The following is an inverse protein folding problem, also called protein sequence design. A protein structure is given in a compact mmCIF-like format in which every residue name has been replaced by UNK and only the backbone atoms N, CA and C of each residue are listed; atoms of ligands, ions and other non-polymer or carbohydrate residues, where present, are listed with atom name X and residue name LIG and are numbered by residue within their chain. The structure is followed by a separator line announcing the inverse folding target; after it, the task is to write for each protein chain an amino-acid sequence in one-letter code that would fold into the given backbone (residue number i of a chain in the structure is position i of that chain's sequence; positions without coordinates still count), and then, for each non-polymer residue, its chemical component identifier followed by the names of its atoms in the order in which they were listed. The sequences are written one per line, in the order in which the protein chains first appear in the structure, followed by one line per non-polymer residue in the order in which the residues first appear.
data_IF_774971482101
#
_entry.id   IF_774971482101
#
_cell.length_a   1.000
_cell.length_b   1.000
_cell.length_c   1.000
_cell.angle_alpha   90.00
_cell.angle_beta   90.00
_cell.angle_gamma   90.00
#
_symmetry.space_group_name_H-M   'P 1'
#
loop_
_entity.id
_entity.type
_entity.pdbx_description
1 polymer ?
#
# COMPACT_ATOMS: atom_id res chain seq x y z
N UNK A 1 28.57 0.26 -7.48
CA UNK A 1 27.46 -1.21 -7.48
C UNK A 1 26.95 -1.39 -8.72
N UNK A 2 27.10 -2.52 -9.34
CA UNK A 2 26.33 -2.94 -10.15
C UNK A 2 25.41 -3.75 -9.97
N UNK A 3 23.95 -3.96 -10.59
CA UNK A 3 22.64 -4.41 -10.42
C UNK A 3 22.74 -5.84 -11.54
N UNK A 4 23.32 -6.72 -10.80
CA UNK A 4 23.46 -8.46 -11.70
C UNK A 4 21.61 -8.58 -11.99
N UNK A 5 21.69 -8.61 -13.43
CA UNK A 5 20.02 -9.43 -13.58
C UNK A 5 20.77 -10.96 -14.36
N UNK A 6 19.97 -12.05 -13.59
CA UNK A 6 20.23 -13.40 -14.28
C UNK A 6 19.04 -14.02 -14.46
N UNK A 7 18.69 -14.44 -15.99
CA UNK A 7 17.81 -14.91 -16.66
C UNK A 7 17.70 -16.12 -16.60
N UNK A 8 16.99 -17.72 -16.48
CA UNK A 8 16.93 -18.80 -16.68
C UNK A 8 15.33 -19.23 -16.75
N UNK A 9 15.12 -20.47 -17.51
CA UNK A 9 13.85 -21.29 -17.70
C UNK A 9 13.96 -22.23 -16.40
N UNK A 10 14.91 -22.47 -15.92
CA UNK A 10 15.17 -23.68 -14.47
C UNK A 10 15.50 -23.08 -13.62
N UNK A 11 14.80 -23.18 -12.32
CA UNK A 11 15.34 -22.56 -11.04
C UNK A 11 16.34 -22.97 -10.87
N UNK A 12 16.93 -24.52 -10.81
CA UNK A 12 18.00 -24.64 -10.32
C UNK A 12 19.75 -24.07 -10.73
N UNK A 13 19.10 -23.49 -12.43
CA UNK A 13 20.44 -22.40 -12.98
C UNK A 13 20.49 -21.41 -12.11
N UNK A 14 19.28 -21.14 -11.18
CA UNK A 14 19.67 -19.73 -11.11
C UNK A 14 20.16 -20.46 -9.47
N UNK A 15 19.99 -20.90 -8.71
CA UNK A 15 20.19 -21.55 -7.41
C UNK A 15 21.79 -21.32 -8.18
N UNK A 16 22.34 -22.19 -9.13
CA UNK A 16 23.54 -22.30 -9.07
C UNK A 16 24.16 -21.43 -9.05
N UNK A 17 23.83 -20.14 -10.09
CA UNK A 17 24.45 -18.86 -9.92
C UNK A 17 24.53 -18.23 -8.84
N UNK A 18 23.76 -18.26 -8.03
CA UNK A 18 23.31 -17.83 -6.18
C UNK A 18 24.56 -18.28 -5.63
N UNK A 19 24.40 -19.92 -5.77
CA UNK A 19 25.40 -20.51 -4.82
C UNK A 19 27.08 -20.18 -4.95
N UNK A 20 27.16 -20.06 -7.09
CA UNK A 20 28.52 -19.26 -7.25
C UNK A 20 28.97 -17.57 -7.11
N UNK A 21 27.49 -17.43 -6.70
CA UNK A 21 28.07 -15.73 -6.33
C UNK A 21 28.30 -15.64 -4.93
N UNK A 22 27.68 -16.37 -4.02
CA UNK A 22 28.10 -16.48 -2.36
C UNK A 22 29.78 -17.23 -2.08
N UNK A 23 30.21 -18.19 -2.86
CA UNK A 23 31.34 -18.33 -3.08
C UNK A 23 33.10 -17.29 -3.41
N UNK A 24 32.18 -16.33 -3.80
CA UNK A 24 33.17 -15.28 -3.86
C UNK A 24 34.08 -14.92 -3.07
N UNK A 25 35.51 -14.88 -3.31
CA UNK A 25 36.93 -14.70 -2.41
C UNK A 25 36.47 -13.34 -1.50
N UNK A 26 36.11 -13.29 -0.28
CA UNK A 26 36.42 -12.31 0.53
C UNK A 26 37.88 -12.10 0.93
N UNK A 27 38.16 -10.42 0.74
CA UNK A 27 39.24 -10.30 1.44
C UNK A 27 39.62 -10.25 2.80
N UNK A 28 38.64 -10.21 3.52
CA UNK A 28 38.58 -10.62 5.12
C UNK A 28 37.86 -11.87 5.84
N UNK A 29 38.87 -12.63 6.61
CA UNK A 29 37.81 -13.39 6.94
C UNK A 29 36.79 -13.73 7.81
N UNK A 30 36.42 -12.37 8.02
CA UNK A 30 34.79 -12.48 9.10
C UNK A 30 33.84 -12.11 8.30
N UNK A 31 34.41 -12.11 6.96
CA UNK A 31 32.74 -11.76 6.16
C UNK A 31 31.92 -12.96 5.43
N UNK A 32 32.26 -14.08 6.23
CA UNK A 32 31.96 -14.94 6.17
C UNK A 32 30.61 -15.32 7.04
N UNK A 33 30.55 -14.19 8.09
CA UNK A 33 29.83 -14.27 9.25
C UNK A 33 28.65 -13.29 8.79
N UNK A 34 28.85 -12.15 7.70
CA UNK A 34 28.06 -11.48 7.20
C UNK A 34 26.66 -12.26 7.00
N UNK A 35 25.64 -11.34 7.56
CA UNK A 35 24.49 -11.62 6.91
C UNK A 35 23.94 -11.63 5.49
N UNK A 36 23.05 -12.57 4.42
CA UNK A 36 23.27 -12.69 3.39
C UNK A 36 21.72 -12.42 3.84
N UNK A 37 21.36 -11.32 2.60
CA UNK A 37 20.10 -10.97 2.60
C UNK A 37 19.17 -11.92 1.48
N UNK A 38 18.12 -12.21 1.43
CA UNK A 38 17.68 -13.09 0.86
C UNK A 38 16.20 -11.79 0.38
N UNK A 39 15.72 -11.95 -1.07
CA UNK A 39 14.21 -11.20 -1.01
C UNK A 39 13.31 -12.34 -1.29
N UNK A 40 12.34 -12.84 -1.10
CA UNK A 40 11.11 -13.98 -1.50
C UNK A 40 9.93 -13.43 -1.46
N UNK A 41 9.22 -13.99 -2.45
CA UNK A 41 8.01 -13.31 -2.82
C UNK A 41 7.10 -13.77 -1.73
N UNK A 42 6.69 -15.32 -1.31
CA UNK A 42 6.39 -15.76 -0.35
C UNK A 42 7.10 -16.89 1.22
N UNK A 43 6.67 -17.37 1.76
CA UNK A 43 7.00 -18.19 3.07
C UNK A 43 7.15 -19.66 2.06
N UNK A 44 6.69 -19.88 1.44
CA UNK A 44 7.17 -21.49 0.60
C UNK A 44 8.10 -21.49 -0.18
N UNK A 45 8.94 -20.21 -0.63
CA UNK A 45 9.94 -20.06 -1.56
C UNK A 45 10.90 -19.61 -0.62
N UNK A 46 10.95 -19.46 0.30
CA UNK A 46 11.67 -18.96 1.58
C UNK A 46 11.86 -20.53 2.57
N UNK A 47 11.47 -20.88 2.82
CA UNK A 47 11.88 -22.26 3.14
C UNK A 47 12.36 -23.62 2.15
N UNK A 48 11.54 -23.56 0.63
CA UNK A 48 12.35 -24.25 -0.56
C UNK A 48 13.98 -23.37 -0.72
N UNK A 49 14.04 -22.33 -0.73
CA UNK A 49 15.39 -22.17 -0.51
C UNK A 49 15.93 -22.48 0.35
N UNK A 50 15.95 -22.31 1.80
CA UNK A 50 16.47 -22.77 2.90
C UNK A 50 16.62 -24.30 2.80
N UNK A 51 16.21 -25.07 2.43
CA UNK A 51 16.40 -26.47 2.18
C UNK A 51 17.44 -26.86 1.17
N UNK A 52 17.52 -25.72 0.01
CA UNK A 52 18.22 -26.04 -1.18
C UNK A 52 19.74 -25.55 -0.82
N UNK A 53 19.80 -24.75 -0.48
CA UNK A 53 20.85 -23.93 0.11
C UNK A 53 21.85 -24.66 1.51
N UNK A 54 20.73 -25.47 2.47
CA UNK A 54 21.02 -26.17 3.60
C UNK A 54 21.61 -27.53 2.15
N UNK A 55 21.42 -28.26 1.72
CA UNK A 55 21.59 -29.24 0.72
C UNK A 55 23.27 -28.87 0.08
N UNK A 56 23.34 -27.51 -0.73
CA UNK A 56 24.44 -27.69 -1.59
C UNK A 56 25.49 -26.60 -0.63
N UNK A 57 25.36 -26.05 0.81
CA UNK A 57 26.39 -25.66 1.28
C UNK A 57 26.72 -26.93 2.54
N UNK A 58 25.29 -27.99 2.77
CA UNK A 58 25.85 -28.33 4.10
C UNK A 58 25.61 -27.54 5.30
N UNK A 59 25.53 -26.35 5.16
CA UNK A 59 24.82 -25.45 6.87
C UNK A 59 23.97 -24.37 5.94
N UNK A 60 23.04 -24.06 6.89
CA UNK A 60 22.12 -23.08 6.49
C UNK A 60 22.80 -22.21 7.75
N UNK A 61 23.06 -20.66 7.77
CA UNK A 61 23.76 -20.02 8.82
C UNK A 61 23.45 -18.49 7.95
N UNK A 62 22.90 -17.51 8.76
CA UNK A 62 23.26 -16.33 8.98
C UNK A 62 22.02 -15.53 7.42
N UNK A 63 21.27 -16.26 7.38
CA UNK A 63 20.31 -15.63 6.29
C UNK A 63 19.20 -14.53 6.87
N UNK A 64 19.03 -13.81 6.09
CA UNK A 64 17.70 -12.68 6.41
C UNK A 64 17.27 -12.85 5.52
N UNK A 65 15.72 -13.40 5.50
CA UNK A 65 15.07 -13.39 4.98
C UNK A 65 14.06 -12.32 4.85
N UNK A 66 13.63 -11.53 3.73
CA UNK A 66 12.59 -10.36 3.61
C UNK A 66 11.40 -10.67 2.59
N UNK A 67 10.35 -10.68 3.34
CA UNK A 67 9.20 -11.03 2.95
C UNK A 67 8.74 -9.90 1.29
N UNK A 68 8.70 -10.13 0.42
CA UNK A 68 8.81 -9.25 -0.63
C UNK A 68 9.64 -8.11 -0.87
N UNK A 69 9.64 -7.35 -2.23
CA UNK A 69 10.93 -5.96 -2.29
C UNK A 69 10.27 -4.78 -1.18
N UNK A 70 9.11 -4.53 -0.71
CA UNK A 70 8.55 -4.19 0.18
C UNK A 70 9.58 -4.20 1.10
N UNK A 71 9.46 -5.46 2.41
CA UNK A 71 9.86 -5.84 3.04
C UNK A 71 11.76 -5.17 3.59
N UNK A 72 12.46 -5.34 2.21
CA UNK A 72 13.87 -5.50 2.09
C UNK A 72 13.84 -4.16 1.82
N UNK A 73 13.03 -3.00 1.12
CA UNK A 73 12.46 -1.38 1.03
C UNK A 73 12.89 -0.95 2.32
N UNK A 74 11.97 -0.87 3.29
CA UNK A 74 11.82 -0.44 4.31
C UNK A 74 12.57 -1.13 5.76
N UNK A 75 13.42 -2.12 5.01
CA UNK A 75 15.13 -2.28 5.90
C UNK A 75 16.30 -1.39 5.58
N UNK A 76 16.16 -1.34 4.11
CA UNK A 76 17.55 -0.83 3.46
C UNK A 76 17.41 0.67 3.75
N UNK A 77 16.01 1.18 4.29
CA UNK A 77 15.89 2.60 4.43
C UNK A 77 16.36 2.64 5.90
N UNK A 78 16.08 2.13 6.82
CA UNK A 78 16.36 2.15 8.07
C UNK A 78 17.93 1.59 8.21
N UNK A 79 18.38 0.86 7.71
CA UNK A 79 20.09 0.85 7.35
C UNK A 79 20.82 2.02 6.72
N UNK A 80 20.19 3.26 5.47
CA UNK A 80 20.76 4.10 5.06
C UNK A 80 20.42 5.42 6.11
N UNK A 81 18.84 5.09 6.47
CA UNK A 81 18.75 6.57 7.00
C UNK A 81 18.58 6.16 8.37
N UNK A 82 20.07 5.99 9.17
CA UNK A 82 20.34 5.71 10.27
C UNK A 82 20.17 6.50 11.55
N UNK A 83 20.10 8.00 11.19
CA UNK A 83 19.72 8.78 12.24
C UNK A 83 18.03 9.27 12.33
N UNK A 84 17.35 8.94 11.12
CA UNK A 84 16.18 8.76 11.23
C UNK A 84 15.21 7.57 11.50
N UNK A 85 16.03 6.54 11.79
CA UNK A 85 15.41 4.99 12.10
C UNK A 85 13.75 4.99 12.62
N UNK A 86 13.38 6.03 13.39
CA UNK A 86 12.27 6.09 14.02
C UNK A 86 10.98 7.05 12.95
N UNK A 87 11.63 7.45 12.22
CA UNK A 87 10.65 8.52 11.03
C UNK A 87 10.49 7.22 10.08
N UNK A 88 11.28 6.50 10.01
CA UNK A 88 11.20 5.40 8.77
C UNK A 88 10.45 4.33 9.53
N UNK A 89 10.18 4.06 10.24
CA UNK A 89 9.39 3.34 10.89
C UNK A 89 8.24 3.46 11.35
N UNK A 90 8.15 4.73 11.98
CA UNK A 90 6.64 5.60 11.66
C UNK A 90 5.72 5.74 10.02
N UNK A 91 6.75 5.69 9.23
CA UNK A 91 6.62 6.01 7.82
C UNK A 91 5.93 4.79 7.21
N UNK A 92 6.16 3.68 7.27
CA UNK A 92 6.03 2.38 6.95
C UNK A 92 4.51 1.68 7.89
N UNK A 93 3.69 2.75 7.29
CA UNK A 93 2.21 2.19 8.07
C UNK A 93 1.62 1.15 8.08
N UNK A 94 1.45 -0.03 8.61
CA UNK A 94 0.61 -1.52 8.00
C UNK A 94 -0.64 -1.18 7.76
N UNK A 95 -1.15 -2.30 7.31
CA UNK A 95 -2.52 -1.97 6.49
C UNK A 95 -3.54 -1.86 7.37
N UNK A 96 -3.14 -2.47 8.99
CA UNK A 96 -4.44 -3.21 9.01
C UNK A 96 -4.79 -1.88 10.32
N UNK A 97 -3.54 -1.17 10.34
CA UNK A 97 -3.57 0.44 11.17
C UNK A 97 -4.32 1.40 10.83
N UNK A 98 -4.44 1.44 8.86
CA UNK A 98 -5.14 2.24 7.97
C UNK A 98 -6.47 1.76 7.68
N UNK A 99 -6.30 0.51 7.98
CA UNK A 99 -7.91 0.13 8.17
C UNK A 99 -8.72 0.34 9.98
N UNK A 100 -8.29 0.36 10.63
CA UNK A 100 -8.88 0.65 11.89
C UNK A 100 -8.79 2.52 12.01
N UNK A 101 -7.93 3.45 11.28
CA UNK A 101 -7.94 4.48 11.42
C UNK A 101 -8.79 5.05 10.09
N UNK A 102 -9.40 4.99 9.63
CA UNK A 102 -10.57 4.85 8.28
C UNK A 102 -12.04 4.09 8.97
N UNK A 103 -11.87 3.17 9.37
CA UNK A 103 -13.17 2.94 10.68
C UNK A 103 -13.11 3.78 11.49
N UNK A 104 -12.57 4.34 12.24
CA UNK A 104 -12.66 5.26 13.41
C UNK A 104 -13.50 6.79 12.61
N UNK A 105 -12.66 7.07 11.42
CA UNK A 105 -12.65 8.07 10.89
C UNK A 105 -14.29 8.24 10.65
N UNK A 106 -14.76 7.10 10.39
CA UNK A 106 -15.71 7.03 9.07
C UNK A 106 -17.24 6.60 10.35
N UNK A 107 -16.90 5.90 11.35
CA UNK A 107 -17.78 5.31 12.59
C UNK A 107 -18.98 6.82 13.00
N UNK A 108 -17.88 7.39 13.34
CA UNK A 108 -19.42 8.55 13.83
C UNK A 108 -20.59 8.61 12.86
N UNK A 109 -20.38 8.68 11.37
CA UNK A 109 -21.18 8.92 10.18
C UNK A 109 -22.57 7.80 10.52
N UNK A 110 -22.21 7.19 11.40
CA UNK A 110 -22.98 5.56 11.21
C UNK A 110 -23.88 5.36 12.62
N UNK A 111 -23.53 6.22 13.36
CA UNK A 111 -23.79 5.80 14.57
C UNK A 111 -25.61 6.12 14.83
N UNK A 112 -26.18 6.56 14.10
CA UNK A 112 -27.42 7.49 14.60
C UNK A 112 -28.20 6.46 13.49
N UNK A 113 -29.29 6.57 13.96
CA UNK A 113 -30.20 5.82 12.97
C UNK A 113 -30.91 6.19 11.59
N UNK A 114 -30.75 7.23 11.95
CA UNK A 114 -31.38 7.93 10.13
C UNK A 114 -29.86 8.77 10.24
N UNK A 115 -29.85 8.82 8.50
CA UNK A 115 -28.68 9.38 8.18
C UNK A 115 -28.64 11.28 8.54
N UNK A 116 -27.73 11.78 8.89
CA UNK A 116 -27.44 13.29 9.67
C UNK A 116 -26.84 13.98 8.03
N UNK A 117 -25.86 13.26 7.24
CA UNK A 117 -25.34 14.37 6.17
C UNK A 117 -26.02 14.68 5.26
N UNK A 118 -25.70 15.83 4.86
CA UNK A 118 -26.60 16.79 3.73
C UNK A 118 -25.99 15.82 1.98
N UNK A 119 -26.44 16.23 1.16
CA UNK A 119 -26.00 15.43 -0.33
C UNK A 119 -24.50 16.54 -0.61
N UNK A 120 -24.60 17.80 -0.38
CA UNK A 120 -23.36 18.61 -0.57
C UNK A 120 -22.16 17.81 0.31
N UNK A 121 -21.86 16.66 0.99
CA UNK A 121 -21.16 16.79 1.96
C UNK A 121 -20.28 15.21 1.27
N UNK A 122 -18.72 15.50 1.23
CA UNK A 122 -18.16 14.70 -0.09
C UNK A 122 -17.94 13.01 0.61
N UNK A 123 -18.65 12.40 1.68
CA UNK A 123 -19.15 11.31 2.51
C UNK A 123 -20.28 11.14 2.10
N UNK A 124 -21.26 11.92 1.40
CA UNK A 124 -22.84 11.37 1.76
C UNK A 124 -22.91 10.32 0.55
N UNK A 125 -22.36 10.11 -0.92
CA UNK A 125 -22.53 9.32 -1.45
C UNK A 125 -22.28 7.88 -1.09
N UNK A 126 -20.80 7.51 -0.10
CA UNK A 126 -20.78 6.20 0.55
C UNK A 126 -21.31 5.77 1.77
N UNK A 127 -21.82 7.01 2.74
CA UNK A 127 -22.58 6.35 3.87
C UNK A 127 -23.86 6.31 3.74
N UNK A 128 -24.34 7.00 2.58
CA UNK A 128 -26.05 6.42 1.63
C UNK A 128 -25.94 5.51 1.25
N UNK A 129 -25.04 4.76 0.93
CA UNK A 129 -25.17 3.09 0.44
C UNK A 129 -24.86 2.34 1.21
N UNK A 130 -24.58 2.68 3.18
CA UNK A 130 -23.92 1.71 4.13
C UNK A 130 -25.47 2.04 4.49
N UNK A 131 -26.19 2.93 4.71
CA UNK A 131 -27.79 2.91 5.14
C UNK A 131 -28.70 2.78 4.36
N UNK A 132 -28.67 2.14 3.29
CA UNK A 132 -29.82 1.88 1.77
C UNK A 132 -29.68 0.25 1.87
N UNK A 133 -28.41 0.10 2.00
CA UNK A 133 -27.97 -1.63 2.25
C UNK A 133 -28.35 -2.11 3.73
N UNK A 134 -28.46 -1.38 5.04
CA UNK A 134 -29.11 -1.66 6.44
C UNK A 134 -30.74 -1.78 6.14
N UNK A 135 -31.32 -1.06 5.93
CA UNK A 135 -32.72 -0.54 5.72
C UNK A 135 -33.42 -1.50 5.03
N UNK A 136 -32.77 -2.07 4.45
CA UNK A 136 -33.71 -4.23 4.00
C UNK A 136 -34.40 -4.57 5.84
N UNK A 137 -33.34 -3.83 6.83
CA UNK A 137 -33.64 -5.50 7.55
C UNK A 137 -34.95 -4.29 8.89
N UNK A 138 -35.57 -5.19 9.46
CA UNK A 138 -36.60 -4.69 10.42
C UNK A 138 -35.98 -4.25 12.06
N UNK A 139 -35.61 -5.05 12.55
CA UNK A 139 -34.77 -4.61 13.82
C UNK A 139 -33.68 -3.68 14.01
N UNK A 140 -33.42 -2.91 15.04
CA UNK A 140 -32.60 -1.83 15.54
C UNK A 140 -31.25 -2.46 15.39
N UNK A 141 -30.86 -3.52 16.22
CA UNK A 141 -29.77 -3.98 16.76
C UNK A 141 -29.10 -4.97 15.43
N UNK A 142 -30.11 -5.40 14.59
CA UNK A 142 -29.37 -6.00 12.70
C UNK A 142 -29.13 -4.96 12.00
N UNK A 143 -29.96 -3.85 12.11
CA UNK A 143 -29.13 -2.79 11.47
C UNK A 143 -28.07 -2.32 11.36
N UNK A 144 -27.78 -2.02 13.00
CA UNK A 144 -26.66 -1.42 13.78
C UNK A 144 -25.23 -1.62 13.13
N UNK A 145 -25.23 -3.22 13.21
CA UNK A 145 -24.60 -4.59 12.90
C UNK A 145 -24.03 -4.46 11.86
N UNK A 146 -24.88 -4.58 10.67
CA UNK A 146 -25.13 -4.51 9.09
C UNK A 146 -23.99 -3.86 9.21
N UNK A 147 -24.66 -1.84 9.14
CA UNK A 147 -23.88 -0.95 9.18
C UNK A 147 -22.26 -0.76 9.52
N UNK A 148 -22.16 -1.38 10.72
CA UNK A 148 -20.51 -1.70 11.51
C UNK A 148 -19.99 -2.76 10.67
N UNK A 149 -20.66 -3.96 9.82
CA UNK A 149 -20.58 -4.86 9.25
C UNK A 149 -19.44 -4.30 7.63
N UNK A 150 -20.47 -3.52 7.15
CA UNK A 150 -19.79 -2.75 5.96
C UNK A 150 -19.34 -1.81 5.86
N UNK A 151 -19.19 -1.07 6.95
CA UNK A 151 -18.06 0.14 7.20
C UNK A 151 -16.74 -0.89 7.20
N UNK A 152 -16.82 -1.97 8.38
CA UNK A 152 -15.65 -2.93 8.45
C UNK A 152 -15.23 -3.26 6.76
N UNK A 153 -15.64 -3.61 6.37
CA UNK A 153 -15.44 -4.17 4.38
C UNK A 153 -15.02 -2.96 3.76
N UNK A 154 -15.45 -1.78 3.86
CA UNK A 154 -15.12 -0.40 3.17
C UNK A 154 -14.32 -0.19 3.36
N UNK A 155 -13.57 0.09 5.02
CA UNK A 155 -12.26 0.13 5.98
C UNK A 155 -11.42 -0.93 5.33
N UNK A 156 -11.77 -1.78 4.66
CA UNK A 156 -10.60 -3.13 4.14
C UNK A 156 -10.38 -2.52 2.57
N UNK A 157 -10.76 -1.98 1.65
CA UNK A 157 -10.78 -1.92 0.38
C UNK A 157 -10.55 -1.04 0.33
N UNK A 158 -10.03 0.23 0.86
CA UNK A 158 -9.99 1.35 1.23
C UNK A 158 -8.78 1.62 1.64
N UNK A 159 -8.34 0.47 2.83
CA UNK A 159 -6.92 0.66 3.09
C UNK A 159 -5.65 0.11 2.42
N UNK A 160 -6.90 -0.91 1.02
CA UNK A 160 -5.59 -1.64 0.03
C UNK A 160 -5.44 -0.68 -0.78
N UNK A 161 -6.28 -0.07 -1.59
CA UNK A 161 -6.25 1.06 -2.27
C UNK A 161 -5.00 2.26 -1.78
N UNK A 162 -5.33 3.11 -0.81
CA UNK A 162 -4.55 3.59 0.02
C UNK A 162 -2.83 2.98 0.12
N UNK A 163 -3.09 2.03 0.18
CA UNK A 163 -1.20 1.46 0.62
C UNK A 163 -1.42 1.12 -1.06
N UNK A 164 -1.55 1.02 -2.29
CA UNK A 164 -1.17 1.06 -3.22
C UNK A 164 -1.22 2.53 -4.25
N UNK A 165 -1.63 3.35 -3.47
CA UNK A 165 -1.40 4.85 -4.21
C UNK A 165 -0.14 5.75 -3.32
N UNK A 166 -0.09 5.37 -1.68
CA UNK A 166 1.35 5.64 -1.27
C UNK A 166 2.42 4.79 -1.97
N UNK A 167 2.63 3.68 -2.82
CA UNK A 167 3.28 2.80 -3.56
C UNK A 167 3.79 3.36 -4.96
N UNK A 168 2.55 3.79 -5.78
CA UNK A 168 2.40 4.01 -7.15
C UNK A 168 2.32 5.37 -7.72
N UNK A 169 1.45 6.66 -6.34
CA UNK A 169 0.95 7.34 -6.68
C UNK A 169 1.47 8.73 -5.35
N UNK A 170 2.07 7.98 -4.63
CA UNK A 170 2.74 9.12 -3.54
C UNK A 170 4.02 10.38 -3.94
N UNK A 171 4.11 9.59 -4.71
CA UNK A 171 5.86 10.72 -5.12
C UNK A 171 5.99 10.76 -7.23
N UNK A 172 6.71 12.03 -7.41
CA UNK A 172 6.62 12.49 -8.63
C UNK A 172 7.97 11.43 -9.50
N UNK A 173 8.29 11.01 -10.18
CA UNK A 173 9.13 10.49 -10.72
C UNK A 173 10.06 10.98 -11.41
N UNK A 174 9.58 12.21 -11.84
CA UNK A 174 10.06 12.76 -12.62
C UNK A 174 11.26 13.44 -11.83
N UNK A 175 12.30 13.54 -11.87
CA UNK A 175 13.24 14.80 -11.28
C UNK A 175 12.96 16.22 -11.59
N UNK A 176 12.39 16.51 -10.40
CA UNK A 176 11.42 17.69 -11.34
C UNK A 176 11.69 18.88 -10.12
N UNK A 177 12.47 20.06 -10.64
CA UNK A 177 12.71 21.70 -10.09
C UNK A 177 11.42 22.19 -9.85
N UNK A 178 10.78 22.71 -8.41
CA UNK A 178 9.43 23.12 -8.81
C UNK A 178 9.25 24.60 -9.93
N UNK A 179 7.81 24.69 -10.06
CA UNK A 179 6.65 23.84 -9.80
C UNK A 179 6.03 22.75 -10.39
N UNK A 180 6.43 21.41 -10.22
CA UNK A 180 6.33 20.11 -11.20
C UNK A 180 4.44 19.67 -10.77
N UNK A 181 4.07 20.07 -11.74
CA UNK A 181 2.66 19.25 -12.15
C UNK A 181 3.07 17.64 -12.53
N UNK A 182 3.14 17.04 -11.28
CA UNK A 182 3.33 15.60 -12.20
C UNK A 182 1.66 14.93 -11.91
N UNK A 183 1.18 14.34 -12.97
CA UNK A 183 -0.09 13.41 -13.45
C UNK A 183 -0.10 12.26 -12.22
N UNK A 184 1.16 11.79 -12.08
CA UNK A 184 1.18 10.57 -10.81
C UNK A 184 0.72 11.56 -9.18
N UNK A 185 0.74 12.51 -8.86
CA UNK A 185 1.09 12.83 -7.33
C UNK A 185 0.02 12.93 -6.93
N UNK A 186 -1.19 11.92 -6.50
CA UNK A 186 -2.44 12.04 -6.43
C UNK A 186 -2.44 12.19 -4.87
N UNK A 187 -1.76 11.64 -3.69
CA UNK A 187 -1.22 11.77 -2.81
C UNK A 187 -1.15 13.55 -2.32
N UNK A 188 -0.63 14.12 -2.98
CA UNK A 188 0.00 15.40 -2.50
C UNK A 188 -1.23 16.47 -3.35
N UNK A 189 -1.73 16.35 -4.25
CA UNK A 189 -2.85 16.93 -4.54
C UNK A 189 -4.30 17.02 -3.89
N UNK A 190 -4.11 15.58 -3.51
CA UNK A 190 -5.58 15.13 -2.41
C UNK A 190 -5.25 15.74 -0.75
N UNK A 191 -4.04 16.08 -0.47
CA UNK A 191 -3.47 16.62 0.28
C UNK A 191 -3.77 18.27 0.21
N UNK A 192 -3.53 18.92 -0.60
CA UNK A 192 -3.96 20.52 -0.47
C UNK A 192 -5.20 20.39 -0.99
N UNK A 193 -6.16 19.95 -0.96
CA UNK A 193 -8.02 19.70 -1.78
C UNK A 193 -7.98 19.67 -3.08
N UNK A 194 -7.15 19.83 -3.52
CA UNK A 194 -7.04 19.64 -4.97
C UNK A 194 -7.69 18.44 -5.97
N UNK A 195 -8.96 18.23 -6.07
CA UNK A 195 -9.66 17.59 -7.36
C UNK A 195 -8.51 16.81 -8.01
N UNK A 196 -8.47 16.17 -8.51
CA UNK A 196 -8.31 14.97 -9.99
C UNK A 196 -9.03 15.29 -10.90
N UNK A 197 -8.27 15.43 -12.67
CA UNK A 197 -8.85 15.82 -13.24
C UNK A 197 -9.21 13.92 -13.95
N UNK A 198 -10.45 13.63 -13.56
CA UNK A 198 -10.24 12.25 -13.77
C UNK A 198 -10.71 11.77 -14.95
N UNK A 199 -11.45 13.14 -15.67
CA UNK A 199 -12.13 12.97 -17.11
C UNK A 199 -11.11 12.50 -18.04
N UNK A 200 -9.71 13.17 -18.13
CA UNK A 200 -8.44 13.07 -19.11
C UNK A 200 -7.88 11.47 -19.01
N UNK A 201 -8.23 10.49 -17.45
CA UNK A 201 -7.90 8.94 -17.34
C UNK A 201 -8.96 8.31 -18.24
N UNK A 202 -9.98 8.66 -18.20
CA UNK A 202 -11.19 7.91 -18.39
C UNK A 202 -11.28 7.73 -19.93
N UNK A 203 -11.51 8.76 -20.34
CA UNK A 203 -11.59 8.91 -21.74
C UNK A 203 -10.73 8.30 -22.54
N UNK A 204 -9.64 8.30 -22.29
CA UNK A 204 -8.65 7.74 -23.49
C UNK A 204 -8.72 6.29 -22.97
N UNK A 205 -9.30 5.68 -22.53
CA UNK A 205 -9.52 3.90 -22.69
C UNK A 205 -10.80 3.92 -23.59
N UNK A 206 -11.75 4.18 -23.80
CA UNK A 206 -13.09 4.13 -24.38
C UNK A 206 -13.71 5.16 -24.88
N UNK A 207 -14.25 5.47 -25.85
CA UNK A 207 -15.49 6.20 -26.68
C UNK A 207 -16.62 5.91 -26.44
N UNK A 208 -16.97 4.73 -25.62
CA UNK A 208 -18.62 4.75 -25.13
C UNK A 208 -18.29 4.87 -23.09
N UNK A 209 -17.32 5.58 -22.70
CA UNK A 209 -17.84 6.09 -21.28
C UNK A 209 -18.85 6.39 -21.38
N UNK A 210 -19.77 6.24 -20.44
CA UNK A 210 -21.55 6.45 -20.08
C UNK A 210 -21.15 7.42 -18.96
N UNK A 211 -22.08 8.76 -19.11
CA UNK A 211 -21.82 9.90 -17.79
C UNK A 211 -22.25 8.94 -16.47
N UNK A 212 -22.45 7.97 -16.65
CA UNK A 212 -22.93 7.32 -15.20
C UNK A 212 -21.51 6.68 -14.74
N UNK A 213 -20.74 6.31 -15.28
CA UNK A 213 -19.61 5.76 -14.83
C UNK A 213 -18.26 7.36 -14.43
N UNK A 214 -18.29 8.20 -15.45
CA UNK A 214 -18.36 9.08 -15.07
C UNK A 214 -18.59 9.46 -13.59
N UNK A 215 -19.70 9.91 -13.27
CA UNK A 215 -20.33 10.57 -12.29
C UNK A 215 -19.69 9.22 -11.01
N UNK A 216 -19.51 8.29 -11.23
CA UNK A 216 -19.52 7.61 -9.98
C UNK A 216 -17.72 7.52 -9.83
N UNK A 217 -17.11 7.90 -10.78
CA UNK A 217 -15.88 8.01 -10.39
C UNK A 217 -15.47 9.22 -9.42
N UNK A 218 -16.20 10.68 -10.24
CA UNK A 218 -15.99 11.74 -9.56
C UNK A 218 -16.87 11.42 -7.47
N UNK A 219 -18.09 11.15 -8.14
CA UNK A 219 -18.11 10.55 -6.02
C UNK A 219 -17.30 9.63 -5.55
N UNK A 220 -16.41 8.39 -5.64
CA UNK A 220 -15.78 8.17 -5.29
C UNK A 220 -14.24 8.73 -5.51
N UNK A 221 -13.63 9.61 -5.67
CA UNK A 221 -12.77 10.44 -5.79
C UNK A 221 -12.61 12.14 -4.44
N UNK A 222 -14.12 12.32 -4.91
CA UNK A 222 -14.52 13.36 -4.04
C UNK A 222 -14.41 12.68 -2.35
N UNK A 223 -14.95 12.11 -1.91
CA UNK A 223 -14.71 11.04 -0.77
C UNK A 223 -13.58 10.59 -0.28
N UNK A 224 -12.80 9.84 -1.44
CA UNK A 224 -11.21 9.49 -0.94
C UNK A 224 -10.07 10.47 -0.50
N UNK A 225 -10.62 11.76 -1.41
CA UNK A 225 -10.13 13.13 -1.37
C UNK A 225 -9.86 13.34 -0.02
N UNK A 226 -11.10 13.77 0.59
CA UNK A 226 -11.97 14.04 2.13
C UNK A 226 -10.90 13.06 3.04
N UNK A 227 -11.42 12.23 2.78
CA UNK A 227 -10.83 10.89 4.14
C UNK A 227 -9.09 10.98 3.93
N UNK A 228 -8.35 11.41 3.13
CA UNK A 228 -7.19 11.88 3.08
C UNK A 228 -6.64 13.05 3.39
N UNK A 229 -7.11 13.97 3.36
CA UNK A 229 -6.63 14.99 3.48
C UNK A 229 -6.99 15.19 5.08
N UNK A 230 -8.16 15.17 5.94
CA UNK A 230 -8.66 15.40 6.94
C UNK A 230 -7.70 14.42 7.90
N UNK A 231 -7.72 13.12 7.44
CA UNK A 231 -6.84 11.75 8.54
C UNK A 231 -6.19 11.56 7.78
N UNK A 232 -5.07 11.51 6.86
CA UNK A 232 -4.13 11.11 6.55
C UNK A 232 -2.57 11.92 6.09
N UNK A 233 -2.94 12.90 5.34
CA UNK A 233 -2.17 13.88 4.51
C UNK A 233 -1.01 14.76 5.70
N UNK A 234 -1.53 14.90 7.24
CA UNK A 234 -0.33 15.48 8.22
C UNK A 234 0.82 14.12 8.05
N UNK A 235 0.11 13.25 8.58
CA UNK A 235 1.14 12.14 8.91
C UNK A 235 2.01 11.69 7.74
N UNK A 236 1.63 11.91 6.20
CA UNK A 236 2.08 12.08 5.18
C UNK A 236 3.28 12.71 4.82
N UNK A 237 3.16 14.32 5.11
CA UNK A 237 4.08 15.59 5.79
C UNK A 237 4.86 15.33 6.59
N UNK A 238 4.99 14.37 7.49
CA UNK A 238 5.81 14.24 8.84
C UNK A 238 6.76 12.95 8.35
N UNK A 239 6.36 12.22 7.11
CA UNK A 239 7.89 11.18 6.84
C UNK A 239 8.43 12.08 5.78
#
# INVERSE_FOLDING_TARGET
MAIHVIQSQRIDVLLQGLARTSQSRHEQPFQVLATQHFIVPNAAVQQWLTEKLSELQGIHANYQFHQRIRGFQWYAYQQVLSEHKDQVRKANIPRLILKWRIYQALYPYIQSEQMQLTVEHPLYSIIARIYDSADRLTQGIEKQLKKQSMLYWIAEQVSQLFSNYMLYRGSCTKNCIEPCTCASNWLDAWGRDQALEIEKWIVHKDQSVSAFQLQQAQELEAWQRWLWKEHFHQDFLEI
#
